data_IF_260230897239
#
_entry.id   IF_260230897239
#
_cell.length_a   1.000
_cell.length_b   1.000
_cell.length_c   1.000
_cell.angle_alpha   90.00
_cell.angle_beta   90.00
_cell.angle_gamma   90.00
#
_symmetry.space_group_name_H-M   'P 1'
#
loop_
_entity.id
_entity.type
_entity.pdbx_description
1 polymer ?
#
# COMPACT_ATOMS: atom_id res chain seq x y z
N UNK A 1 -1.24 20.10 -1.45
CA UNK A 1 -0.37 18.59 -1.10
C UNK A 1 -1.66 18.14 0.04
N UNK A 2 -2.15 17.17 0.33
CA UNK A 2 -2.79 16.77 1.65
C UNK A 2 -1.86 16.20 2.53
N UNK A 3 -1.81 17.03 3.46
CA UNK A 3 -0.87 17.35 4.76
C UNK A 3 -1.09 16.09 5.29
N UNK A 4 -2.24 15.38 5.76
CA UNK A 4 -2.92 14.43 6.29
C UNK A 4 -2.58 12.96 6.01
N UNK A 5 -2.20 12.95 4.40
CA UNK A 5 -2.50 11.44 3.28
C UNK A 5 -0.77 11.39 3.47
N UNK A 6 0.05 12.64 3.23
CA UNK A 6 1.55 12.49 3.08
C UNK A 6 1.94 12.54 4.37
N UNK A 7 1.61 12.43 5.50
CA UNK A 7 1.51 12.26 6.93
C UNK A 7 1.75 10.29 6.88
N UNK A 8 0.86 10.10 6.50
CA UNK A 8 0.65 8.93 7.08
C UNK A 8 1.40 7.58 5.72
N UNK A 9 1.31 8.12 4.73
CA UNK A 9 2.37 7.66 3.35
C UNK A 9 3.92 7.42 3.90
N UNK A 10 4.54 8.87 4.53
CA UNK A 10 5.55 8.87 5.38
C UNK A 10 5.83 7.76 6.39
N UNK A 11 4.74 7.81 7.15
CA UNK A 11 4.53 6.80 8.36
C UNK A 11 5.13 5.49 7.95
N UNK A 12 4.21 4.85 7.16
CA UNK A 12 4.06 3.27 6.68
C UNK A 12 5.53 3.21 5.55
N UNK A 13 6.12 4.14 5.20
CA UNK A 13 7.24 3.90 4.15
C UNK A 13 8.61 3.74 5.56
N UNK A 14 8.36 5.18 6.86
CA UNK A 14 9.24 4.47 7.73
C UNK A 14 9.09 3.03 8.32
N UNK A 15 7.88 2.59 8.62
CA UNK A 15 8.13 1.41 9.22
C UNK A 15 8.52 0.20 8.00
N UNK A 16 8.50 0.27 6.53
CA UNK A 16 9.07 -0.70 5.74
C UNK A 16 9.98 -0.82 5.68
N UNK A 17 10.92 0.52 5.77
CA UNK A 17 12.34 0.62 5.44
C UNK A 17 12.90 0.22 6.68
N UNK A 18 12.24 -0.79 7.79
CA UNK A 18 12.88 -1.29 9.57
C UNK A 18 12.40 -3.28 8.54
N UNK A 19 12.35 -3.27 7.40
CA UNK A 19 12.04 -4.86 6.63
C UNK A 19 13.40 -4.91 5.60
N UNK A 20 14.30 -5.55 5.62
CA UNK A 20 14.55 -6.39 4.50
C UNK A 20 14.44 -6.97 3.15
N UNK A 21 14.71 -6.76 2.02
CA UNK A 21 14.07 -7.34 1.10
C UNK A 21 13.38 -8.75 0.96
N UNK A 22 14.11 -9.75 2.09
CA UNK A 22 13.86 -11.19 1.97
C UNK A 22 12.69 -11.14 3.25
N UNK A 23 12.78 -9.94 4.12
CA UNK A 23 11.54 -9.69 5.24
C UNK A 23 10.19 -9.59 4.74
N UNK A 24 10.38 -8.62 3.39
CA UNK A 24 8.92 -8.49 3.05
C UNK A 24 8.39 -9.74 2.11
N UNK A 25 9.41 -10.53 1.65
CA UNK A 25 8.55 -11.52 1.24
C UNK A 25 8.47 -12.68 1.84
N UNK A 26 8.83 -12.85 3.43
CA UNK A 26 9.07 -13.82 4.34
C UNK A 26 7.60 -13.59 5.41
N UNK A 27 7.16 -12.36 5.53
CA UNK A 27 5.85 -12.06 6.68
C UNK A 27 4.74 -12.07 5.83
N UNK A 28 3.59 -13.44 6.31
CA UNK A 28 2.64 -13.72 5.76
C UNK A 28 1.22 -12.74 6.68
N UNK A 29 0.57 -11.73 5.83
CA UNK A 29 -0.28 -11.08 6.17
C UNK A 29 -1.77 -12.12 5.90
N UNK A 30 -2.79 -12.46 6.92
CA UNK A 30 -3.95 -12.33 6.42
C UNK A 30 -4.89 -11.93 6.22
N UNK A 31 -5.37 -11.38 4.95
CA UNK A 31 -6.78 -10.62 3.98
C UNK A 31 -7.91 -11.32 4.30
N UNK A 32 -8.98 -10.47 5.02
CA UNK A 32 -10.37 -11.15 5.14
C UNK A 32 -10.72 -11.29 3.41
N UNK A 33 -10.61 -10.82 2.13
CA UNK A 33 -10.67 -11.34 0.68
C UNK A 33 -9.92 -11.67 0.19
N UNK A 34 -8.57 -11.40 0.17
CA UNK A 34 -7.82 -11.73 -0.46
C UNK A 34 -6.82 -13.17 -0.19
N UNK A 35 -7.00 -13.56 1.42
CA UNK A 35 -5.90 -14.83 1.25
C UNK A 35 -4.92 -14.33 1.87
N UNK A 36 -4.16 -15.63 1.76
CA UNK A 36 -2.74 -14.93 2.50
C UNK A 36 -1.62 -14.08 1.80
N UNK A 37 -1.71 -13.40 2.22
CA UNK A 37 -0.53 -12.29 1.12
C UNK A 37 1.04 -12.20 1.67
N UNK A 38 2.10 -11.88 1.34
CA UNK A 38 3.57 -11.35 1.84
C UNK A 38 3.15 -9.76 1.89
N UNK A 39 4.27 -9.22 3.13
CA UNK A 39 3.32 -8.21 3.22
C UNK A 39 4.03 -7.62 2.57
N UNK A 40 5.01 -7.99 0.91
CA UNK A 40 5.39 -7.06 -0.20
C UNK A 40 4.36 -7.31 -0.94
N UNK A 41 3.25 -8.01 -1.48
CA UNK A 41 2.19 -7.90 -1.93
C UNK A 41 1.11 -7.35 -1.22
N UNK A 42 0.79 -7.34 -0.35
CA UNK A 42 -0.20 -6.43 0.58
C UNK A 42 0.12 -4.62 -0.08
N UNK A 43 1.45 -4.36 0.40
CA UNK A 43 2.23 -3.26 -0.27
C UNK A 43 2.01 -2.42 -1.56
N UNK A 44 2.39 -3.50 -2.43
CA UNK A 44 1.70 -3.32 -3.67
C UNK A 44 0.60 -3.51 -3.97
N UNK A 45 -0.28 -4.19 -3.44
CA UNK A 45 -1.65 -4.09 -4.12
C UNK A 45 -2.13 -2.68 -3.03
N UNK A 46 -1.62 -2.04 -2.10
CA UNK A 46 -1.56 -0.62 -1.44
C UNK A 46 -1.53 0.61 -2.45
N UNK A 47 -0.22 0.20 -3.22
CA UNK A 47 -0.10 1.39 -4.23
C UNK A 47 -1.10 1.50 -5.19
N UNK A 48 -1.15 -0.15 -6.08
CA UNK A 48 -1.86 -0.06 -7.29
C UNK A 48 -3.28 0.57 -6.76
N UNK A 49 -4.43 0.31 -5.70
CA UNK A 49 -5.55 0.30 -5.41
C UNK A 49 -5.60 1.54 -5.39
N UNK A 50 -4.83 3.04 -4.67
CA UNK A 50 -4.70 3.98 -4.62
C UNK A 50 -4.87 4.97 -6.22
N UNK A 51 -3.46 4.28 -6.91
CA UNK A 51 -3.68 4.91 -8.23
C UNK A 51 -5.01 4.47 -8.68
N UNK A 52 -5.74 3.00 -8.95
CA UNK A 52 -7.08 3.12 -9.40
C UNK A 52 -7.79 4.19 -8.65
N UNK A 53 -8.06 4.42 -7.90
CA UNK A 53 -9.24 5.50 -7.12
C UNK A 53 -8.64 6.77 -7.63
N UNK A 54 -7.59 6.67 -7.90
CA UNK A 54 -7.21 8.26 -8.27
C UNK A 54 -7.65 8.24 -10.46
N UNK A 55 -7.54 7.05 -10.05
CA UNK A 55 -7.45 7.68 -12.10
C UNK A 55 -9.25 7.14 -12.37
N UNK A 56 -10.08 6.99 -11.39
CA UNK A 56 -11.41 6.33 -11.52
C UNK A 56 -12.19 8.07 -10.79
N UNK A 57 -11.39 8.64 -9.87
CA UNK A 57 -11.60 10.07 -9.67
C UNK A 57 -11.84 11.02 -10.95
N UNK A 58 -10.11 11.09 -11.61
CA UNK A 58 -10.31 11.73 -12.43
C UNK A 58 -10.91 11.48 -13.78
N UNK A 59 -11.19 10.71 -14.00
CA UNK A 59 -12.43 9.96 -15.37
C UNK A 59 -13.58 10.44 -14.58
N UNK A 60 -14.63 10.27 -13.08
CA UNK A 60 -15.35 10.88 -12.89
C UNK A 60 -16.02 12.27 -13.06
N UNK A 61 -14.36 13.15 -12.93
CA UNK A 61 -14.13 14.81 -12.77
C UNK A 61 -14.35 15.19 -14.24
N UNK A 62 -13.73 14.79 -15.26
CA UNK A 62 -13.61 14.91 -16.76
C UNK A 62 -15.35 14.48 -17.41
#
# INVERSE_FOLDING_TARGET
MNVRLTKEVNRLAAKLNRFSEAELDLYILPHPLLGKLTLREMIYFTCYHVQHHQELTTKNLS
#
